data_IF_822229353598
#
_entry.id   IF_822229353598
#
_cell.length_a   1.000
_cell.length_b   1.000
_cell.length_c   1.000
_cell.angle_alpha   90.00
_cell.angle_beta   90.00
_cell.angle_gamma   90.00
#
_symmetry.space_group_name_H-M   'P 1'
#
loop_
_entity.id
_entity.type
_entity.pdbx_description
1 polymer ?
#
# COMPACT_ATOMS: atom_id res chain seq x y z
N UNK A 1 -8.84 -17.89 20.51
CA UNK A 1 -9.71 -16.87 19.95
C UNK A 1 -11.58 -17.19 19.50
N UNK A 2 -12.03 -16.98 20.48
CA UNK A 2 -13.36 -17.33 20.69
C UNK A 2 -13.96 -15.97 18.74
N UNK A 3 -14.51 -16.44 18.14
CA UNK A 3 -14.44 -15.92 17.28
C UNK A 3 -16.33 -15.55 17.47
N UNK A 4 -16.53 -14.83 18.34
CA UNK A 4 -17.84 -14.17 18.32
C UNK A 4 -18.19 -13.05 17.70
N UNK A 5 -18.70 -13.42 16.48
CA UNK A 5 -18.86 -12.39 15.35
C UNK A 5 -20.65 -12.27 15.43
N UNK A 6 -21.03 -11.93 16.78
CA UNK A 6 -22.00 -11.96 16.99
C UNK A 6 -22.93 -10.17 16.75
N UNK A 7 -21.98 -9.46 17.38
CA UNK A 7 -21.63 -8.11 17.47
C UNK A 7 -21.57 -7.16 16.47
N UNK A 8 -22.87 -6.15 16.26
CA UNK A 8 -22.72 -5.12 15.45
C UNK A 8 -21.34 -4.82 14.95
N UNK A 9 -21.28 -4.29 13.72
CA UNK A 9 -19.59 -3.88 12.95
C UNK A 9 -19.64 -2.05 13.48
N UNK A 10 -19.69 -1.43 14.38
CA UNK A 10 -18.99 -0.16 15.13
C UNK A 10 -17.61 0.42 14.39
N UNK A 11 -17.11 0.00 13.63
CA UNK A 11 -15.81 0.85 12.72
C UNK A 11 -14.98 0.00 11.64
N UNK A 12 -14.18 0.00 10.52
CA UNK A 12 -13.84 -0.02 10.06
C UNK A 12 -12.37 0.13 9.95
N UNK A 13 -11.37 -1.20 9.71
CA UNK A 13 -9.99 -1.12 10.35
C UNK A 13 -9.21 -0.33 8.69
N UNK A 14 -8.29 0.04 8.90
CA UNK A 14 -7.48 0.64 7.63
C UNK A 14 -7.08 -0.13 6.11
N UNK A 15 -7.25 -1.80 6.81
CA UNK A 15 -7.17 -3.03 6.05
C UNK A 15 -8.54 -3.35 5.68
N UNK A 16 -10.12 -2.56 6.07
CA UNK A 16 -11.15 -2.70 6.42
C UNK A 16 -11.97 -3.61 6.12
N UNK A 17 -11.12 -4.70 7.55
CA UNK A 17 -12.14 -5.15 8.32
C UNK A 17 -12.77 -4.51 9.25
N UNK A 18 -14.08 -4.64 9.18
CA UNK A 18 -15.31 -4.42 9.84
C UNK A 18 -14.60 -4.72 11.72
N UNK A 19 -14.63 -3.74 12.57
CA UNK A 19 -14.17 -3.88 13.90
C UNK A 19 -15.72 -3.91 14.49
N UNK A 20 -15.95 -5.17 15.08
CA UNK A 20 -17.27 -5.51 15.95
C UNK A 20 -16.91 -5.19 17.35
N UNK A 21 -18.16 -4.66 18.08
CA UNK A 21 -18.04 -4.18 19.50
C UNK A 21 -19.37 -4.10 20.21
N UNK A 22 -19.37 -3.90 21.43
CA UNK A 22 -20.24 -3.40 22.49
C UNK A 22 -21.15 -2.24 21.36
N UNK A 23 -22.21 -2.53 21.67
CA UNK A 23 -23.29 -1.29 21.47
C UNK A 23 -23.85 -1.16 22.78
N UNK A 24 -24.30 0.18 22.71
CA UNK A 24 -25.47 0.81 24.20
C UNK A 24 -26.48 -0.42 24.56
N UNK A 25 -27.25 -0.43 25.45
CA UNK A 25 -28.35 -1.17 25.32
C UNK A 25 -29.33 -0.64 24.97
N UNK A 26 -29.30 0.64 24.13
CA UNK A 26 -30.53 1.06 22.80
C UNK A 26 -30.11 0.58 22.09
N UNK A 27 -29.00 0.28 21.27
CA UNK A 27 -28.37 -0.23 20.59
C UNK A 27 -28.00 0.79 19.45
N UNK A 28 -27.34 1.58 19.60
CA UNK A 28 -26.66 3.13 19.53
C UNK A 28 -25.43 2.86 19.55
N UNK A 29 -24.61 3.57 18.66
CA UNK A 29 -22.97 3.35 19.00
C UNK A 29 -22.65 4.08 20.28
N UNK A 30 -21.59 2.86 20.79
CA UNK A 30 -20.95 3.52 22.13
C UNK A 30 -20.49 5.25 22.17
N UNK A 31 -20.91 5.50 22.97
CA UNK A 31 -20.27 7.29 24.08
C UNK A 31 -19.43 6.79 24.42
N UNK A 32 -18.43 8.04 24.45
CA UNK A 32 -17.16 7.87 25.18
C UNK A 32 -15.62 7.37 24.50
N UNK A 33 -15.68 7.04 23.04
CA UNK A 33 -15.10 6.20 22.59
C UNK A 33 -13.55 7.14 23.34
N UNK A 34 -13.65 7.97 22.78
CA UNK A 34 -12.63 9.36 22.97
C UNK A 34 -11.92 9.70 24.42
N UNK A 35 -12.54 9.31 25.43
CA UNK A 35 -12.58 9.34 26.70
C UNK A 35 -11.79 8.17 27.39
N UNK A 36 -11.93 7.01 26.58
CA UNK A 36 -11.31 5.50 26.82
C UNK A 36 -10.21 5.41 26.38
N UNK A 37 -9.74 6.43 25.15
CA UNK A 37 -9.24 6.97 24.23
C UNK A 37 -7.94 7.71 25.16
N UNK A 38 -8.37 8.17 25.96
CA UNK A 38 -7.25 9.36 26.94
C UNK A 38 -7.26 10.67 26.42
N UNK A 39 -8.11 11.29 25.26
CA UNK A 39 -7.98 12.32 24.21
C UNK A 39 -9.51 13.00 24.49
N UNK A 40 -9.71 14.58 24.40
CA UNK A 40 -10.79 15.43 25.02
C UNK A 40 -10.73 16.43 23.81
N UNK A 41 -10.85 15.79 22.74
CA UNK A 41 -11.31 16.77 21.31
C UNK A 41 -12.17 16.60 20.55
N UNK A 42 -13.31 16.95 20.98
CA UNK A 42 -14.72 16.44 20.13
C UNK A 42 -14.41 17.23 18.65
N UNK A 43 -13.80 18.24 18.06
CA UNK A 43 -13.59 18.57 17.19
C UNK A 43 -13.20 18.12 15.77
N UNK A 44 -12.14 16.66 16.43
CA UNK A 44 -11.44 16.39 15.14
C UNK A 44 -12.26 14.90 15.44
N UNK A 45 -13.04 14.62 13.42
CA UNK A 45 -13.38 13.32 13.17
C UNK A 45 -12.52 12.61 13.73
N UNK A 46 -13.25 11.25 13.86
CA UNK A 46 -12.57 9.82 14.45
C UNK A 46 -10.96 9.76 14.28
N UNK A 47 -9.90 9.44 14.81
CA UNK A 47 -8.54 9.26 14.73
C UNK A 47 -8.43 8.15 15.85
N UNK A 48 -7.44 7.13 15.79
CA UNK A 48 -6.92 5.97 16.11
C UNK A 48 -5.50 6.08 17.30
N UNK A 49 -5.48 5.80 18.24
CA UNK A 49 -3.86 5.43 18.59
C UNK A 49 -3.44 4.21 19.12
N UNK A 50 -2.85 3.81 19.15
CA UNK A 50 -2.60 2.11 19.29
C UNK A 50 -1.54 2.78 20.57
N UNK A 51 -2.29 1.86 21.65
CA UNK A 51 -1.84 2.03 23.11
C UNK A 51 -0.27 1.08 23.42
N UNK A 52 0.52 1.27 24.36
CA UNK A 52 1.88 0.69 24.70
C UNK A 52 1.58 -0.44 25.07
N UNK A 53 -0.02 -1.18 25.39
CA UNK A 53 -0.06 -2.64 25.72
C UNK A 53 -0.80 -3.55 25.14
N UNK A 54 -0.79 -3.11 23.52
CA UNK A 54 -1.59 -3.48 22.87
C UNK A 54 -1.41 -3.03 21.23
N UNK A 55 -0.18 -4.07 20.34
CA UNK A 55 0.22 -2.85 19.25
C UNK A 55 -0.20 -2.85 18.16
N UNK A 56 -1.70 -3.74 17.51
CA UNK A 56 -2.06 -3.50 16.77
C UNK A 56 -3.14 -2.06 16.19
N UNK A 57 -2.22 -1.40 15.36
CA UNK A 57 -3.16 -0.30 13.95
C UNK A 57 -4.25 -0.81 13.91
N UNK A 58 -5.54 0.07 14.21
CA UNK A 58 -6.96 0.03 14.16
C UNK A 58 -7.20 1.53 13.46
N UNK A 59 -6.96 1.77 12.45
CA UNK A 59 -7.24 3.38 11.82
C UNK A 59 -8.60 2.94 11.05
N UNK A 60 -9.14 4.03 10.71
CA UNK A 60 -10.42 4.19 10.24
C UNK A 60 -10.96 4.94 9.45
N UNK A 61 -11.66 5.78 8.16
CA UNK A 61 -11.79 7.10 7.62
C UNK A 61 -13.54 6.99 8.12
N UNK A 62 -14.13 8.57 8.11
CA UNK A 62 -14.95 8.61 7.82
C UNK A 62 -15.57 10.15 6.73
N UNK A 63 -16.62 9.24 5.64
CA UNK A 63 -17.21 10.14 4.90
C UNK A 63 -17.73 9.15 4.01
N UNK A 64 -18.97 9.80 3.00
CA UNK A 64 -19.81 8.92 1.83
C UNK A 64 -18.78 8.20 0.41
N UNK A 65 -18.69 7.00 0.31
CA UNK A 65 -18.01 6.71 -0.49
C UNK A 65 -18.73 7.04 -1.90
N UNK A 66 -18.37 8.59 -2.57
CA UNK A 66 -18.80 9.08 -3.15
C UNK A 66 -17.50 10.14 -3.97
N UNK A 67 -17.49 9.81 -4.98
CA UNK A 67 -16.82 11.33 -5.93
C UNK A 67 -16.12 12.09 -5.31
N UNK A 68 -15.38 12.02 -3.69
CA UNK A 68 -14.49 12.84 -3.84
C UNK A 68 -12.88 12.56 -4.20
N UNK A 69 -12.40 13.77 -5.12
CA UNK A 69 -11.05 13.49 -5.67
C UNK A 69 -10.07 13.89 -4.54
N UNK A 70 -9.14 13.34 -4.53
CA UNK A 70 -7.82 12.62 -3.81
C UNK A 70 -7.36 14.03 -2.78
N UNK A 71 -7.91 15.17 -3.19
CA UNK A 71 -7.19 16.46 -2.91
C UNK A 71 -7.70 16.99 -1.55
N UNK A 72 -8.80 16.41 -1.15
CA UNK A 72 -9.47 16.80 0.12
C UNK A 72 -9.25 16.19 1.22
N UNK A 73 -8.61 15.05 2.04
CA UNK A 73 -7.82 14.47 2.84
C UNK A 73 -6.39 14.85 3.01
N UNK A 74 -7.46 15.66 4.16
CA UNK A 74 -6.71 16.62 5.60
C UNK A 74 -5.61 15.73 6.16
N UNK A 75 -4.54 15.28 5.69
CA UNK A 75 -3.45 14.88 6.31
C UNK A 75 -3.02 15.43 7.58
N UNK A 76 -3.23 15.01 8.50
CA UNK A 76 -2.24 15.46 9.56
C UNK A 76 -1.17 15.64 10.04
N UNK A 77 -0.37 16.49 10.20
CA UNK A 77 1.14 16.10 9.77
C UNK A 77 1.73 15.39 10.97
N UNK A 78 2.33 14.31 11.44
CA UNK A 78 2.79 13.13 12.38
C UNK A 78 3.74 13.90 12.77
N UNK A 79 4.27 15.29 12.83
CA UNK A 79 5.57 15.88 12.95
C UNK A 79 5.06 16.34 14.46
N UNK A 80 3.93 17.12 14.69
CA UNK A 80 3.27 17.63 16.09
C UNK A 80 3.30 16.63 17.05
N UNK A 81 4.29 16.87 18.02
CA UNK A 81 4.55 16.49 19.39
C UNK A 81 3.43 17.17 20.79
N UNK A 82 2.43 16.58 21.05
CA UNK A 82 1.89 16.81 21.69
C UNK A 82 2.82 17.07 23.06
N UNK A 83 3.02 17.65 24.28
CA UNK A 83 3.28 17.77 25.62
C UNK A 83 2.86 16.77 26.75
N UNK A 84 3.37 15.85 27.30
CA UNK A 84 3.04 15.00 28.51
C UNK A 84 2.57 15.79 29.58
N UNK A 85 1.94 14.97 30.87
CA UNK A 85 1.15 15.95 31.63
C UNK A 85 1.93 15.40 33.00
N UNK A 86 2.45 16.27 33.81
CA UNK A 86 2.78 16.49 35.02
C UNK A 86 4.41 16.47 35.73
N UNK A 87 4.68 17.83 36.38
CA UNK A 87 4.50 18.40 37.63
C UNK A 87 5.39 19.52 37.62
N UNK A 88 5.15 20.55 38.98
CA UNK A 88 5.94 21.39 38.87
C UNK A 88 7.14 21.57 40.45
N UNK A 89 7.86 22.92 41.01
CA UNK A 89 8.30 23.96 40.28
C UNK A 89 9.36 24.27 41.04
N UNK A 90 10.17 25.91 41.54
CA UNK A 90 9.63 27.09 40.93
C UNK A 90 10.75 28.14 40.46
N UNK A 91 10.00 29.42 40.04
CA UNK A 91 10.76 30.54 40.04
C UNK A 91 11.28 31.54 38.65
N UNK A 92 10.52 32.33 38.66
CA UNK A 92 10.45 33.44 38.48
C UNK A 92 10.22 34.29 36.56
N UNK A 93 9.39 35.38 36.73
CA UNK A 93 9.71 36.55 36.30
C UNK A 93 9.10 36.80 34.39
N UNK A 94 7.69 37.45 34.71
CA UNK A 94 7.45 37.87 33.88
C UNK A 94 7.80 38.71 32.22
N UNK A 95 6.87 38.50 31.42
CA UNK A 95 6.24 39.00 29.90
C UNK A 95 6.87 40.50 30.59
N UNK A 96 7.24 41.33 28.91
CA UNK A 96 6.06 41.75 28.06
C UNK A 96 7.14 41.78 27.15
N UNK A 97 5.94 42.05 25.47
CA UNK A 97 6.52 42.55 24.50
C UNK A 97 6.43 41.98 23.07
N UNK A 98 5.39 42.42 22.73
CA UNK A 98 5.14 42.51 20.89
C UNK A 98 5.99 42.16 20.18
N UNK A 99 5.79 41.04 19.42
CA UNK A 99 6.00 40.81 18.00
C UNK A 99 4.88 40.97 17.04
N UNK A 100 5.25 41.47 15.58
CA UNK A 100 4.30 42.61 14.99
C UNK A 100 2.93 41.06 14.31
N UNK A 101 2.02 41.78 14.09
CA UNK A 101 0.98 40.42 13.39
C UNK A 101 1.77 39.91 12.25
N UNK A 102 1.19 38.39 12.36
CA UNK A 102 2.06 37.49 11.21
C UNK A 102 0.80 38.03 9.86
N UNK A 103 1.52 37.73 8.79
CA UNK A 103 0.87 38.39 7.66
C UNK A 103 -0.45 37.55 6.78
N UNK A 104 -1.34 38.21 6.46
CA UNK A 104 -2.38 36.89 5.79
C UNK A 104 -1.73 35.82 5.01
N UNK A 105 -1.97 34.75 5.36
CA UNK A 105 -1.60 33.73 4.41
C UNK A 105 -1.78 33.84 3.10
N UNK A 106 -1.32 34.11 1.85
CA UNK A 106 -1.91 34.24 0.57
C UNK A 106 -2.24 33.04 0.58
N UNK A 107 -3.65 33.15 -0.05
CA UNK A 107 -4.41 31.94 -1.43
C UNK A 107 -3.41 31.23 -2.33
N UNK A 108 -3.09 29.99 -1.84
CA UNK A 108 -2.86 29.41 -2.87
C UNK A 108 -3.52 29.38 -4.20
N UNK A 109 -3.33 29.89 -5.06
CA UNK A 109 -4.23 30.23 -6.59
C UNK A 109 -2.88 30.01 -7.07
N UNK A 110 -3.03 28.36 -7.64
CA UNK A 110 -2.73 27.67 -8.59
C UNK A 110 -4.07 27.01 -9.47
N UNK A 111 -4.60 27.96 -9.95
CA UNK A 111 -5.69 27.10 -10.94
C UNK A 111 -4.58 27.32 -12.15
N UNK A 112 -3.76 26.08 -12.52
CA UNK A 112 -3.47 25.71 -13.56
C UNK A 112 -4.30 25.27 -14.49
N UNK A 113 -4.20 26.84 -15.60
CA UNK A 113 -4.58 26.75 -16.70
C UNK A 113 -4.45 25.36 -17.34
N UNK A 114 -5.98 24.62 -17.85
CA UNK A 114 -5.79 23.27 -18.36
C UNK A 114 -4.96 23.26 -19.87
N UNK A 115 -3.40 23.21 -20.02
CA UNK A 115 -2.70 22.96 -20.96
C UNK A 115 -3.34 21.35 -21.41
N UNK A 116 -3.32 21.92 -23.16
CA UNK A 116 -3.71 20.99 -24.00
C UNK A 116 -3.65 19.36 -23.92
N UNK A 117 -4.44 18.39 -23.64
CA UNK A 117 -4.78 17.28 -23.67
C UNK A 117 -3.91 16.79 -23.55
N UNK A 118 -2.77 16.43 -22.50
CA UNK A 118 -1.64 15.96 -22.22
C UNK A 118 -1.61 14.76 -22.70
N UNK A 119 -1.07 13.96 -23.24
CA UNK A 119 -1.49 12.69 -23.54
C UNK A 119 -0.93 11.79 -22.42
N UNK A 120 -2.19 10.96 -21.74
CA UNK A 120 -1.64 9.74 -20.60
C UNK A 120 -0.44 9.49 -20.59
N UNK A 121 0.23 9.84 -19.16
CA UNK A 121 2.06 9.09 -19.53
C UNK A 121 1.87 7.48 -19.31
N UNK A 122 2.66 7.29 -19.83
CA UNK A 122 3.06 5.37 -19.34
C UNK A 122 3.43 5.08 -17.94
N UNK A 123 3.19 4.31 -17.31
CA UNK A 123 3.46 4.10 -16.04
C UNK A 123 3.84 2.56 -16.13
N UNK A 124 5.58 3.08 -15.57
CA UNK A 124 6.32 1.50 -15.42
C UNK A 124 6.27 1.30 -13.99
N UNK A 125 6.13 0.56 -13.70
CA UNK A 125 6.64 0.06 -12.11
C UNK A 125 7.72 -1.56 -12.50
N UNK A 126 8.83 -0.97 -11.93
CA UNK A 126 9.99 -2.29 -12.22
C UNK A 126 10.00 -3.05 -10.36
N UNK A 127 9.83 -3.98 -10.13
CA UNK A 127 9.97 -4.89 -9.07
C UNK A 127 11.24 -5.57 -9.29
N UNK A 128 12.14 -5.38 -8.42
CA UNK A 128 13.53 -6.33 -7.86
C UNK A 128 12.75 -7.73 -6.55
N UNK A 129 13.18 -8.49 -6.90
CA UNK A 129 12.63 -9.80 -5.85
C UNK A 129 13.75 -10.12 -4.63
N UNK A 130 13.87 -10.27 -3.50
CA UNK A 130 14.42 -10.20 -2.78
C UNK A 130 15.73 -9.14 -2.82
N UNK A 131 15.64 -8.09 -3.22
CA UNK A 131 16.94 -7.18 -3.11
C UNK A 131 16.56 -6.36 -1.92
N UNK A 132 18.03 -6.26 -1.36
CA UNK A 132 17.98 -6.00 -0.29
C UNK A 132 18.46 -4.37 0.25
N UNK A 133 18.68 -3.95 1.24
CA UNK A 133 18.65 -2.63 1.56
C UNK A 133 19.85 -1.91 1.08
N UNK A 134 20.82 -2.63 1.24
CA UNK A 134 22.50 -2.29 1.03
C UNK A 134 23.01 -2.70 0.06
N UNK A 135 22.02 -3.38 -0.93
CA UNK A 135 22.77 -4.31 -2.70
C UNK A 135 22.57 -3.03 -3.65
N UNK A 136 22.01 -2.22 -3.54
CA UNK A 136 22.36 -0.71 -4.23
C UNK A 136 23.47 0.19 -4.11
N UNK A 137 24.56 0.84 -5.48
CA UNK A 137 25.18 1.71 -4.91
C UNK A 137 25.01 3.12 -3.96
N UNK A 138 23.50 3.42 -4.16
CA UNK A 138 23.10 4.86 -3.60
C UNK A 138 22.79 4.71 -2.37
N UNK A 139 22.62 2.96 -1.43
CA UNK A 139 22.73 2.77 -0.35
C UNK A 139 24.39 1.90 0.36
N UNK A 140 25.29 2.32 -0.77
CA UNK A 140 26.68 1.14 -0.82
C UNK A 140 26.82 0.26 -0.52
N UNK A 141 26.47 -0.51 -1.71
CA UNK A 141 26.08 -1.55 -2.01
C UNK A 141 27.57 -1.96 -2.81
N UNK A 142 27.98 -2.79 -2.80
CA UNK A 142 29.26 -2.96 -3.85
C UNK A 142 28.81 -3.63 -5.22
N UNK A 143 28.11 -3.93 -5.57
CA UNK A 143 27.55 -4.32 -6.72
C UNK A 143 27.27 -2.93 -7.90
N UNK A 144 27.84 -2.75 -8.73
CA UNK A 144 27.55 -1.66 -9.60
C UNK A 144 26.45 -1.92 -10.15
N UNK A 145 25.56 -0.59 -9.74
CA UNK A 145 24.23 -0.42 -10.41
C UNK A 145 23.99 1.08 -10.92
N UNK A 146 24.93 1.09 -12.01
CA UNK A 146 24.32 2.44 -12.59
C UNK A 146 23.18 2.90 -13.53
N UNK A 147 22.35 2.19 -13.84
CA UNK A 147 20.97 2.32 -14.57
C UNK A 147 20.09 2.56 -13.25
N UNK A 148 20.47 2.21 -12.43
CA UNK A 148 19.35 2.46 -11.03
C UNK A 148 19.73 3.30 -10.07
N UNK A 149 21.16 3.66 -10.25
CA UNK A 149 21.38 5.28 -9.83
C UNK A 149 21.27 6.34 -10.67
N UNK A 150 20.62 5.80 -11.80
CA UNK A 150 20.89 6.99 -12.92
C UNK A 150 19.28 7.53 -12.64
N UNK A 151 18.66 6.55 -12.42
CA UNK A 151 16.95 7.05 -12.24
C UNK A 151 16.49 7.33 -10.69
N UNK A 152 17.33 7.17 -9.75
CA UNK A 152 17.45 7.34 -8.35
C UNK A 152 17.58 9.16 -8.39
N UNK A 153 19.24 9.46 -9.20
CA UNK A 153 19.64 11.05 -9.41
C UNK A 153 18.96 12.08 -10.05
N UNK A 154 17.98 10.80 -11.34
CA UNK A 154 17.42 12.23 -12.10
C UNK A 154 15.70 11.98 -11.88
N UNK A 155 15.17 11.23 -10.42
CA UNK A 155 13.93 11.20 -9.78
C UNK A 155 14.13 11.36 -8.72
N UNK A 156 13.21 10.90 -7.37
CA UNK A 156 13.02 10.93 -5.75
C UNK A 156 13.21 9.40 -5.90
N UNK A 157 14.23 9.21 -4.78
CA UNK A 157 13.85 8.61 -3.47
C UNK A 157 12.94 8.23 -2.58
N UNK A 158 11.98 7.28 -2.27
CA UNK A 158 11.50 7.34 -1.08
C UNK A 158 12.28 6.69 0.00
N UNK A 159 12.72 6.90 0.94
CA UNK A 159 13.53 6.55 2.05
C UNK A 159 12.80 5.87 2.80
N UNK A 160 11.19 6.31 3.41
CA UNK A 160 10.04 5.73 3.95
C UNK A 160 9.62 4.79 3.21
N UNK A 161 9.47 3.42 2.67
CA UNK A 161 8.92 2.83 1.55
C UNK A 161 8.98 1.80 2.23
N UNK A 162 7.61 1.03 2.31
CA UNK A 162 6.97 -0.18 2.84
C UNK A 162 6.71 -1.02 2.41
N UNK A 163 6.54 -2.51 2.59
CA UNK A 163 6.17 -3.56 1.64
C UNK A 163 5.69 -4.98 2.57
N UNK A 164 5.17 -5.50 2.50
CA UNK A 164 5.13 -6.83 3.13
C UNK A 164 6.56 -8.06 3.31
N UNK A 165 7.26 -8.65 4.64
CA UNK A 165 8.54 -8.98 4.22
C UNK A 165 8.55 -10.13 3.50
N UNK A 166 7.26 -10.67 2.76
CA UNK A 166 7.23 -11.91 1.86
C UNK A 166 6.68 -11.18 0.40
N UNK A 167 6.90 -11.84 -0.48
CA UNK A 167 6.83 -12.04 -2.09
C UNK A 167 5.05 -11.51 -2.27
N UNK A 168 4.22 -12.73 -1.50
CA UNK A 168 2.93 -12.66 -2.13
C UNK A 168 2.09 -11.76 -1.79
N UNK A 169 2.04 -11.33 -0.66
CA UNK A 169 1.43 -10.50 -0.03
C UNK A 169 2.04 -8.88 -0.45
N UNK A 170 3.20 -9.07 -0.47
CA UNK A 170 3.72 -7.60 -1.17
C UNK A 170 2.90 -7.36 -2.68
N UNK A 171 2.98 -8.34 -3.82
CA UNK A 171 2.49 -7.94 -5.07
C UNK A 171 1.12 -8.22 -4.80
N UNK A 172 -0.10 -9.02 -3.93
CA UNK A 172 -1.27 -8.43 -3.70
C UNK A 172 -1.49 -7.24 -3.34
N UNK A 173 -1.00 -6.64 -2.14
CA UNK A 173 -0.80 -5.11 -2.01
C UNK A 173 -0.86 -4.07 -2.84
N UNK A 174 0.26 -4.29 -3.61
CA UNK A 174 0.42 -3.67 -4.85
C UNK A 174 -0.60 -3.67 -6.01
N UNK A 175 -1.09 -4.72 -6.16
CA UNK A 175 -2.16 -4.63 -7.44
C UNK A 175 -3.54 -4.55 -7.13
N UNK A 176 -3.59 -4.94 -5.86
CA UNK A 176 -5.24 -4.62 -5.19
C UNK A 176 -5.43 -3.22 -4.48
N UNK A 177 -4.10 -2.75 -3.83
CA UNK A 177 -4.14 -1.78 -2.84
C UNK A 177 -4.93 -1.88 -1.71
N UNK A 178 -4.98 -3.06 -1.53
CA UNK A 178 -5.57 -3.35 -0.39
C UNK A 178 -4.71 -4.34 0.25
N UNK A 179 -4.94 -4.37 2.07
CA UNK A 179 -4.23 -5.04 2.82
C UNK A 179 -4.50 -6.58 2.57
N UNK A 180 -3.39 -7.48 2.12
CA UNK A 180 -3.84 -9.40 1.53
C UNK A 180 -4.56 -10.08 2.84
N UNK A 181 -4.37 -9.57 3.66
CA UNK A 181 -4.95 -10.58 4.38
C UNK A 181 -6.22 -10.35 4.35
N UNK A 182 -6.96 -9.77 4.02
CA UNK A 182 -8.94 -9.69 3.20
C UNK A 182 -9.18 -10.38 2.91
N UNK A 183 -8.09 -10.99 1.94
CA UNK A 183 -8.74 -12.22 0.90
C UNK A 183 -8.00 -13.66 1.52
N UNK A 184 -6.90 -13.55 2.37
CA UNK A 184 -6.51 -14.55 2.96
C UNK A 184 -4.61 -14.92 2.22
N UNK A 185 -4.23 -13.03 1.92
CA UNK A 185 -3.43 -13.64 1.56
C UNK A 185 -2.21 -13.34 2.91
N UNK A 186 -1.64 -14.38 3.62
CA UNK A 186 -1.24 -13.93 4.79
C UNK A 186 0.46 -13.92 4.99
N UNK A 187 1.27 -15.16 3.38
CA UNK A 187 2.20 -15.25 3.18
C UNK A 187 2.28 -15.87 2.27
N UNK A 188 3.72 -16.32 1.88
CA UNK A 188 3.97 -17.22 0.71
C UNK A 188 2.77 -17.96 -0.13
N UNK A 189 2.05 -17.43 -1.23
CA UNK A 189 1.13 -18.36 -1.68
C UNK A 189 1.38 -19.47 -2.15
N UNK A 190 0.72 -20.76 -2.07
CA UNK A 190 1.22 -21.76 -2.92
C UNK A 190 0.11 -21.75 -4.22
N UNK A 191 0.45 -22.88 -5.38
CA UNK A 191 -0.53 -22.70 -6.68
C UNK A 191 -2.13 -22.94 -6.48
N UNK A 192 -2.53 -23.35 -5.34
CA UNK A 192 -3.82 -23.90 -5.00
C UNK A 192 -4.93 -22.87 -4.27
N UNK A 193 -3.59 -21.50 -4.08
CA UNK A 193 -4.79 -20.53 -3.41
C UNK A 193 -4.65 -19.12 -4.30
N UNK A 194 -5.86 -18.94 -5.29
CA UNK A 194 -5.90 -18.16 -6.25
C UNK A 194 -6.55 -16.59 -5.38
N UNK A 195 -6.17 -15.86 -5.88
CA UNK A 195 -7.24 -14.72 -5.47
C UNK A 195 -8.67 -14.41 -5.48
N UNK A 196 -9.85 -14.18 -5.19
CA UNK A 196 -10.54 -13.90 -5.11
C UNK A 196 -10.71 -13.39 -6.71
N UNK A 197 -11.79 -13.99 -7.48
CA UNK A 197 -12.65 -13.67 -8.47
C UNK A 197 -12.98 -12.32 -8.77
N UNK A 198 -12.73 -11.72 -9.67
CA UNK A 198 -13.43 -9.97 -10.02
C UNK A 198 -12.75 -8.91 -8.62
N UNK A 199 -11.87 -9.41 -8.13
CA UNK A 199 -11.20 -8.74 -7.22
C UNK A 199 -9.96 -7.09 -8.12
N UNK A 200 -10.58 -5.89 -7.85
CA UNK A 200 -10.41 -4.97 -8.59
C UNK A 200 -8.89 -4.90 -8.22
N UNK A 201 -8.14 -4.02 -9.31
CA UNK A 201 -6.52 -4.42 -9.59
C UNK A 201 -6.05 -3.21 -10.29
N UNK A 202 -5.04 -2.59 -9.95
CA UNK A 202 -4.37 -1.62 -10.76
C UNK A 202 -4.37 -1.54 -12.50
N UNK A 203 -4.20 -2.87 -12.02
CA UNK A 203 -4.38 -3.56 -14.28
C UNK A 203 -5.71 -3.23 -14.81
N UNK A 204 -6.67 -3.91 -14.22
CA UNK A 204 -8.06 -3.79 -14.63
C UNK A 204 -8.27 -2.23 -14.56
N UNK A 205 -7.72 -1.49 -13.73
CA UNK A 205 -8.31 0.01 -13.19
C UNK A 205 -7.92 0.93 -14.54
N UNK A 206 -6.64 0.71 -14.41
CA UNK A 206 -5.43 0.96 -16.40
C UNK A 206 -6.34 0.50 -17.50
N UNK A 207 -6.65 -0.24 -17.65
CA UNK A 207 -7.36 -0.97 -18.61
C UNK A 207 -8.55 -0.17 -18.94
N UNK A 208 -9.76 -0.05 -17.78
CA UNK A 208 -10.62 0.71 -17.97
C UNK A 208 -10.19 1.74 -18.34
N UNK A 209 -9.46 2.66 -18.07
CA UNK A 209 -8.44 3.76 -18.39
C UNK A 209 -8.35 4.26 -19.52
N UNK A 210 -8.56 3.08 -20.66
CA UNK A 210 -7.86 2.42 -21.57
C UNK A 210 -6.08 2.58 -22.06
N UNK A 211 -6.10 1.81 -20.86
CA UNK A 211 -4.03 1.85 -21.34
C UNK A 211 -4.25 0.56 -21.70
N UNK A 212 -3.14 -0.11 -22.39
CA UNK A 212 -2.69 -1.15 -22.47
C UNK A 212 -1.72 -1.55 -21.26
N UNK A 213 -2.08 -2.53 -20.58
CA UNK A 213 -1.22 -3.21 -19.79
C UNK A 213 -0.39 -4.98 -19.72
N UNK A 214 0.45 -4.86 -19.43
CA UNK A 214 1.75 -5.61 -19.61
C UNK A 214 2.25 -6.27 -17.62
N UNK A 215 2.39 -7.81 -17.91
CA UNK A 215 3.26 -7.95 -16.96
C UNK A 215 4.71 -9.01 -17.43
N UNK A 216 5.34 -8.25 -17.12
CA UNK A 216 6.96 -8.94 -17.52
C UNK A 216 7.80 -9.81 -16.23
N UNK A 217 8.02 -11.26 -16.20
CA UNK A 217 8.28 -11.91 -15.35
C UNK A 217 7.74 -12.61 -13.94
N UNK A 218 7.61 -12.38 -13.21
CA UNK A 218 7.21 -13.13 -11.43
C UNK A 218 5.85 -12.76 -11.41
N UNK A 219 4.57 -13.71 -11.65
CA UNK A 219 3.53 -13.17 -11.12
C UNK A 219 3.04 -13.55 -9.53
N UNK A 220 3.09 -14.64 -9.10
CA UNK A 220 3.42 -15.28 -7.46
C UNK A 220 2.12 -14.57 -6.92
N UNK A 221 0.59 -14.96 -7.46
CA UNK A 221 -0.32 -14.57 -7.15
C UNK A 221 -1.40 -16.05 -7.40
N UNK A 222 -0.95 -16.90 -7.45
CA UNK A 222 -1.58 -18.26 -8.05
C UNK A 222 -1.63 -18.37 -9.21
N UNK A 223 -2.49 -19.87 -9.41
CA UNK A 223 -2.47 -20.48 -11.12
C UNK A 223 -4.10 -20.86 -11.00
N UNK A 224 -3.91 -21.27 -12.37
CA UNK A 224 -5.59 -21.58 -12.36
C UNK A 224 -6.62 -20.31 -12.91
N UNK A 225 -7.14 -20.41 -12.08
CA UNK A 225 -8.23 -19.49 -12.14
C UNK A 225 -7.54 -17.40 -12.02
N UNK A 226 -6.11 -17.91 -11.32
CA UNK A 226 -5.91 -16.74 -10.89
C UNK A 226 -4.53 -16.53 -11.68
N UNK A 227 -4.99 -15.84 -13.08
CA UNK A 227 -3.64 -15.66 -13.90
C UNK A 227 -3.82 -14.11 -14.06
N UNK A 228 -2.31 -13.17 -14.81
CA UNK A 228 -2.41 -12.14 -14.68
C UNK A 228 -3.45 -11.53 -15.55
N UNK A 229 -3.99 -12.52 -16.71
CA UNK A 229 -4.83 -12.29 -17.63
C UNK A 229 -6.59 -11.95 -16.86
N UNK A 230 -6.50 -12.59 -15.97
CA UNK A 230 -7.83 -12.80 -14.79
C UNK A 230 -7.54 -11.23 -14.08
N UNK A 231 -6.92 -10.64 -14.01
CA UNK A 231 -6.58 -9.60 -13.22
C UNK A 231 -6.15 -8.46 -14.14
N UNK A 232 -6.58 -8.84 -15.31
CA UNK A 232 -6.69 -7.12 -16.10
C UNK A 232 -5.39 -6.91 -16.78
N UNK A 233 -4.24 -7.62 -16.83
CA UNK A 233 -3.28 -7.15 -18.23
C UNK A 233 -4.13 -8.02 -19.20
N UNK A 234 -3.40 -7.32 -20.07
CA UNK A 234 -3.69 -7.43 -21.61
C UNK A 234 -2.41 -8.65 -22.39
N UNK A 235 -1.26 -8.56 -21.84
CA UNK A 235 -0.16 -9.21 -22.08
C UNK A 235 0.68 -10.10 -20.80
N UNK A 236 0.95 -10.97 -20.54
CA UNK A 236 2.10 -11.44 -20.10
C UNK A 236 2.98 -12.90 -20.73
N UNK A 237 4.06 -12.49 -19.97
CA UNK A 237 5.60 -12.59 -20.48
C UNK A 237 6.35 -13.21 -19.31
N UNK A 238 6.63 -14.77 -18.57
CA UNK A 238 7.29 -15.01 -17.63
C UNK A 238 6.88 -16.28 -16.91
N UNK A 239 6.85 -15.98 -15.45
CA UNK A 239 6.18 -17.35 -14.92
C UNK A 239 5.13 -17.17 -13.73
N UNK A 240 3.80 -18.31 -13.40
CA UNK A 240 3.04 -17.87 -12.39
C UNK A 240 3.89 -18.24 -10.96
N UNK A 241 4.84 -19.08 -10.20
CA UNK A 241 5.31 -19.63 -9.69
C UNK A 241 5.98 -19.01 -8.74
N UNK A 242 6.55 -18.97 -7.36
CA UNK A 242 7.66 -18.59 -6.63
C UNK A 242 8.60 -18.29 -7.34
N UNK A 243 9.31 -19.01 -7.95
CA UNK A 243 10.65 -19.26 -8.71
C UNK A 243 10.74 -20.26 -9.88
N UNK A 244 11.93 -19.92 -10.68
CA UNK A 244 11.56 -20.77 -11.84
C UNK A 244 13.24 -20.80 -12.01
N UNK A 245 14.21 -22.12 -12.19
CA UNK A 245 15.62 -22.36 -12.47
C UNK A 245 15.60 -21.06 -13.90
N UNK A 246 17.02 -20.10 -13.71
CA UNK A 246 16.74 -19.52 -14.96
C UNK A 246 17.20 -20.00 -16.28
N UNK A 247 17.57 -20.89 -16.60
CA UNK A 247 18.21 -21.60 -18.25
C UNK A 247 16.74 -22.58 -18.48
N UNK A 248 16.36 -23.47 -17.60
CA UNK A 248 15.43 -24.43 -17.64
C UNK A 248 14.17 -23.64 -17.83
N UNK A 249 13.52 -22.79 -16.76
CA UNK A 249 12.44 -22.29 -16.86
C UNK A 249 11.13 -23.17 -16.10
N UNK A 250 11.69 -24.12 -14.96
CA UNK A 250 11.27 -25.07 -14.47
C UNK A 250 10.87 -24.58 -13.10
N UNK A 251 9.94 -24.83 -12.11
CA UNK A 251 10.05 -24.76 -10.41
C UNK A 251 11.44 -25.82 -10.23
N UNK A 252 11.01 -25.39 -8.86
CA UNK A 252 11.84 -26.88 -7.85
C UNK A 252 11.50 -28.39 -8.02
N UNK A 253 10.29 -29.09 -8.53
CA UNK A 253 10.10 -30.12 -8.86
C UNK A 253 10.49 -30.20 -10.36
N UNK A 254 10.92 -29.17 -10.82
CA UNK A 254 11.15 -29.71 -12.44
C UNK A 254 10.12 -29.53 -13.78
N UNK A 255 8.97 -28.87 -12.91
CA UNK A 255 7.94 -28.86 -14.09
C UNK A 255 8.18 -27.26 -14.83
N UNK A 256 7.67 -26.98 -16.06
CA UNK A 256 8.40 -25.77 -16.23
C UNK A 256 6.92 -25.00 -16.47
N UNK A 257 7.09 -23.64 -15.91
CA UNK A 257 6.33 -22.83 -15.57
C UNK A 257 6.60 -21.15 -16.60
N UNK A 258 7.22 -21.32 -17.46
CA UNK A 258 7.23 -20.54 -18.53
C UNK A 258 5.96 -20.14 -19.79
N UNK A 259 5.41 -18.20 -19.11
CA UNK A 259 4.15 -18.46 -19.94
C UNK A 259 4.49 -17.40 -21.05
N UNK A 260 4.03 -17.63 -22.21
CA UNK A 260 2.89 -16.20 -22.95
C UNK A 260 1.43 -15.67 -23.15
N UNK A 261 0.97 -15.09 -22.74
CA UNK A 261 -0.50 -14.58 -22.77
C UNK A 261 -1.05 -15.98 -22.53
N UNK A 262 -0.85 -16.88 -20.87
CA UNK A 262 -1.73 -17.74 -20.60
C UNK A 262 -1.20 -18.90 -20.60
N UNK A 263 -0.65 -19.29 -21.93
CA UNK A 263 0.14 -20.52 -22.60
C UNK A 263 1.51 -20.82 -22.05
N UNK A 264 1.60 -22.00 -21.33
CA UNK A 264 2.92 -22.57 -21.01
C UNK A 264 3.83 -23.15 -22.29
N UNK A 265 4.95 -22.23 -21.97
CA UNK A 265 6.03 -22.41 -23.75
C UNK A 265 7.15 -22.87 -23.15
N UNK A 266 7.90 -23.91 -23.85
CA UNK A 266 9.30 -24.20 -23.91
C UNK A 266 9.93 -23.06 -24.74
N UNK A 267 10.69 -22.40 -23.71
CA UNK A 267 11.72 -22.07 -24.92
C UNK A 267 12.87 -21.56 -23.74
N UNK A 268 14.40 -21.64 -24.89
CA UNK A 268 15.59 -21.54 -24.77
C UNK A 268 15.94 -20.63 -24.24
N UNK A 269 16.78 -20.07 -23.38
CA UNK A 269 17.37 -19.40 -23.41
C UNK A 269 17.86 -18.66 -22.00
N UNK A 270 18.54 -17.96 -21.32
CA UNK A 270 18.45 -17.28 -19.71
C UNK A 270 17.40 -16.00 -19.51
N UNK A 271 16.64 -16.34 -18.66
CA UNK A 271 15.04 -15.90 -18.49
C UNK A 271 15.43 -14.19 -18.51
N UNK A 272 16.74 -14.06 -18.23
CA UNK A 272 16.69 -12.45 -17.85
C UNK A 272 16.91 -12.01 -19.45
N UNK A 273 17.68 -12.65 -20.21
CA UNK A 273 17.40 -12.36 -21.61
C UNK A 273 16.34 -12.48 -22.10
N UNK A 274 15.64 -13.36 -22.29
CA UNK A 274 14.79 -13.14 -22.49
C UNK A 274 13.20 -12.80 -22.26
N UNK A 275 13.41 -12.11 -21.15
CA UNK A 275 12.50 -10.48 -20.54
C UNK A 275 13.02 -9.42 -21.20
N UNK A 276 14.45 -8.92 -21.31
CA UNK A 276 14.53 -7.55 -21.91
C UNK A 276 14.15 -7.03 -23.41
#
# INVERSE_FOLDING_TARGET
>A
MNDDKSGKVIGWALDGFPIRGPHEPDGTKPKNLDSINGHDHDSLGYHYHATDTWPYLVGGFHGPLGTAALGDVDVCDATQRSPGPGGPPPGGSTRPGNGPPGAPAAPISNAAKPTASASKPNVLILIADDLGWGDVGFHGGKVPTPSIERLTKEGSELQRFYVHPVCSPTRAALLSGQMPRRFGVTDVMGPRQPLPEGLATLPGTLRTAGYTTSLVGKWHLGKGTSTPMSFGFDHFYGFLGPEIDYFKHTDQRGSVDWQRDGTTINEEGYSTDLLA
#
